data_IF_800336521103
#
_entry.id   IF_800336521103
#
_cell.length_a   1.000
_cell.length_b   1.000
_cell.length_c   1.000
_cell.angle_alpha   90.00
_cell.angle_beta   90.00
_cell.angle_gamma   90.00
#
_symmetry.space_group_name_H-M   'P 1'
#
loop_
_entity.id
_entity.type
_entity.pdbx_description
1 polymer ?
#
# COMPACT_ATOMS: atom_id res chain seq x y z
N UNK A 1 -11.22 -5.04 -26.20
CA UNK A 1 -11.19 -3.94 -25.39
C UNK A 1 -12.02 -2.45 -25.21
N UNK A 2 -12.52 -2.39 -24.65
CA UNK A 2 -13.33 -1.20 -23.41
C UNK A 2 -12.53 -0.04 -22.85
N UNK A 3 -13.03 1.06 -22.78
CA UNK A 3 -12.10 1.94 -22.04
C UNK A 3 -11.59 1.42 -20.63
N UNK A 4 -12.11 0.78 -20.00
CA UNK A 4 -11.92 0.12 -18.54
C UNK A 4 -10.50 -0.24 -18.52
N UNK A 5 -10.37 -1.49 -19.67
CA UNK A 5 -8.98 -2.47 -20.25
C UNK A 5 -7.91 -1.06 -20.21
N UNK A 6 -7.97 0.39 -20.76
CA UNK A 6 -6.92 0.70 -21.02
C UNK A 6 -7.15 1.53 -19.91
N UNK A 7 -7.58 1.59 -18.68
CA UNK A 7 -7.58 2.44 -17.47
C UNK A 7 -7.08 1.52 -16.48
N UNK A 8 -6.89 0.12 -16.64
CA UNK A 8 -6.32 -1.08 -16.26
C UNK A 8 -4.70 -0.59 -16.55
N UNK A 9 -4.56 -0.81 -17.98
CA UNK A 9 -3.07 -0.58 -18.35
C UNK A 9 -2.68 0.64 -18.02
N UNK A 10 -3.36 1.70 -18.34
CA UNK A 10 -3.02 3.12 -17.67
C UNK A 10 -2.11 3.20 -16.57
N UNK A 11 -3.22 2.11 -15.14
CA UNK A 11 -2.66 2.74 -13.60
C UNK A 11 -1.47 1.20 -13.70
N UNK A 12 -1.08 0.45 -14.56
CA UNK A 12 -0.06 -0.66 -14.16
C UNK A 12 0.81 -0.22 -14.56
N UNK A 13 0.44 0.56 -16.13
CA UNK A 13 1.75 0.93 -16.64
C UNK A 13 2.49 2.26 -16.06
N UNK A 14 1.42 3.34 -15.73
CA UNK A 14 1.95 4.29 -14.21
C UNK A 14 2.39 3.72 -13.57
N UNK A 15 2.20 2.90 -12.81
CA UNK A 15 2.80 2.76 -11.33
C UNK A 15 3.70 2.06 -11.85
N UNK A 16 4.21 0.94 -12.42
CA UNK A 16 5.66 0.72 -13.37
C UNK A 16 6.47 1.88 -13.71
N UNK A 17 6.29 2.96 -14.29
CA UNK A 17 6.88 4.10 -14.74
C UNK A 17 7.36 4.45 -13.91
N UNK A 18 6.56 5.24 -12.45
CA UNK A 18 6.99 5.46 -11.36
C UNK A 18 8.27 5.09 -10.80
N UNK A 19 7.75 3.53 -10.15
CA UNK A 19 8.61 2.59 -10.05
C UNK A 19 10.01 2.33 -10.63
N UNK A 20 10.06 2.40 -12.39
CA UNK A 20 11.47 3.11 -12.51
C UNK A 20 11.83 3.94 -12.16
N UNK A 21 11.75 4.99 -12.45
CA UNK A 21 12.16 5.99 -11.87
C UNK A 21 12.66 6.45 -10.41
N UNK A 22 12.06 5.52 -9.69
CA UNK A 22 12.56 5.55 -8.01
C UNK A 22 13.03 4.49 -7.93
N UNK A 23 13.26 3.39 -8.41
CA UNK A 23 13.52 1.76 -8.52
C UNK A 23 13.21 1.31 -6.81
N UNK A 24 13.56 -0.46 -7.10
CA UNK A 24 13.25 -0.91 -6.55
C UNK A 24 13.36 -0.44 -4.61
N UNK A 25 14.81 -0.34 -4.28
CA UNK A 25 15.39 -0.20 -3.24
C UNK A 25 14.36 0.80 -2.53
N UNK A 26 14.15 2.33 -3.53
CA UNK A 26 13.47 3.32 -2.49
C UNK A 26 12.00 2.97 -2.01
N UNK A 27 11.39 2.18 -3.13
CA UNK A 27 10.29 1.74 -3.04
C UNK A 27 9.71 0.70 -2.07
N UNK A 28 10.71 -0.54 -1.51
CA UNK A 28 10.67 -1.46 -0.54
C UNK A 28 10.91 -0.61 0.60
N UNK A 29 11.79 -0.32 0.87
CA UNK A 29 12.40 0.74 1.90
C UNK A 29 11.11 1.59 2.76
N UNK A 30 10.28 2.04 1.51
CA UNK A 30 9.12 2.97 1.69
C UNK A 30 8.26 2.43 2.92
N UNK A 31 7.83 0.69 1.55
CA UNK A 31 6.99 0.16 2.43
C UNK A 31 6.85 -0.45 4.08
N UNK A 32 8.36 -1.12 4.33
CA UNK A 32 8.85 -1.48 5.75
C UNK A 32 8.87 -0.05 6.82
N UNK A 33 9.15 0.96 5.77
CA UNK A 33 9.21 2.14 6.75
C UNK A 33 7.78 2.37 7.25
N UNK A 34 6.97 2.12 6.74
CA UNK A 34 5.35 2.35 6.72
C UNK A 34 4.85 0.63 7.50
N UNK A 35 5.51 0.07 7.51
CA UNK A 35 4.66 -1.00 8.57
C UNK A 35 5.58 -0.97 10.14
N UNK A 36 7.24 -0.25 9.97
CA UNK A 36 7.94 0.22 11.18
C UNK A 36 7.07 1.40 12.00
N UNK A 37 6.57 2.30 11.20
CA UNK A 37 5.81 3.37 11.42
C UNK A 37 4.54 3.07 12.61
N UNK A 38 3.75 2.04 11.45
CA UNK A 38 2.45 1.42 12.47
C UNK A 38 2.91 0.49 13.80
N UNK A 39 3.93 -0.46 13.43
CA UNK A 39 4.36 -0.97 14.80
C UNK A 39 4.90 -0.15 15.98
N UNK A 40 5.39 0.88 15.66
CA UNK A 40 6.21 1.77 16.63
C UNK A 40 4.97 3.15 17.16
N UNK A 41 4.28 3.66 16.48
CA UNK A 41 3.05 4.36 16.54
C UNK A 41 1.91 3.35 17.94
N UNK A 42 1.72 2.01 17.27
CA UNK A 42 0.62 1.32 17.93
C UNK A 42 1.29 0.82 18.94
N UNK A 43 2.49 0.68 19.38
CA UNK A 43 3.08 0.28 20.65
C UNK A 43 3.45 1.00 21.26
N UNK A 44 4.07 1.65 21.26
CA UNK A 44 4.54 2.95 21.97
C UNK A 44 3.79 4.08 22.44
N UNK A 45 2.93 4.43 21.30
CA UNK A 45 2.13 5.40 21.89
C UNK A 45 1.72 6.29 23.52
N UNK A 46 1.11 4.84 24.09
CA UNK A 46 0.79 4.97 25.53
C UNK A 46 2.01 5.65 26.34
N UNK A 47 3.00 5.30 26.43
CA UNK A 47 4.69 6.54 26.78
C UNK A 47 4.30 7.41 26.27
N UNK A 48 4.58 8.12 25.16
CA UNK A 48 4.24 9.36 24.87
C UNK A 48 3.21 10.28 25.44
N UNK A 49 2.03 9.29 24.79
CA UNK A 49 0.77 10.04 25.38
C UNK A 49 1.03 10.50 27.29
N UNK A 50 2.05 9.90 27.92
CA UNK A 50 1.83 10.43 28.88
C UNK A 50 2.23 12.19 29.46
N UNK A 51 3.47 12.60 28.24
CA UNK A 51 3.85 13.90 28.32
C UNK A 51 2.89 14.79 27.47
N UNK A 52 1.69 14.51 27.01
CA UNK A 52 0.76 15.75 26.56
C UNK A 52 -0.45 16.15 27.57
N UNK A 53 0.24 16.37 28.85
CA UNK A 53 -0.31 16.59 29.94
C UNK A 53 -1.30 17.77 30.01
N UNK A 54 -1.41 18.56 28.37
CA UNK A 54 -2.31 20.07 28.46
C UNK A 54 -3.49 19.58 27.93
N UNK A 55 -3.66 17.94 27.65
CA UNK A 55 -5.20 17.52 27.24
C UNK A 55 -5.81 16.81 27.85
N UNK A 56 -6.99 17.03 28.65
CA UNK A 56 -7.90 16.53 29.21
C UNK A 56 -8.05 14.99 29.01
N UNK A 57 -8.45 14.92 28.00
CA UNK A 57 -9.22 13.81 27.07
C UNK A 57 -8.23 12.86 26.82
N UNK A 58 -8.27 11.63 27.32
CA UNK A 58 -7.04 10.72 27.07
C UNK A 58 -7.03 10.19 25.40
N UNK A 59 -8.19 10.09 24.90
CA UNK A 59 -8.49 9.97 23.30
C UNK A 59 -8.08 10.75 22.22
N UNK A 60 -7.76 11.98 22.52
CA UNK A 60 -7.01 13.38 22.05
C UNK A 60 -5.21 12.88 22.27
N UNK A 61 -5.15 12.69 23.88
CA UNK A 61 -3.80 12.47 23.85
C UNK A 61 -3.02 11.35 23.33
N UNK A 62 -4.12 10.12 23.26
CA UNK A 62 -3.19 9.15 22.51
C UNK A 62 -3.67 9.36 21.25
N UNK A 63 -4.27 9.92 20.77
CA UNK A 63 -4.29 10.31 19.42
C UNK A 63 -3.23 11.18 18.59
N UNK A 64 -2.83 12.21 19.49
CA UNK A 64 -1.50 13.26 19.26
C UNK A 64 -0.31 11.67 19.45
N UNK A 65 -0.03 10.97 20.50
CA UNK A 65 1.22 10.37 20.45
C UNK A 65 0.84 9.32 19.49
N UNK A 66 0.46 8.75 18.99
CA UNK A 66 0.03 7.71 17.80
C UNK A 66 0.68 8.43 16.31
N UNK A 67 -0.41 9.97 16.34
CA UNK A 67 0.31 10.56 15.16
C UNK A 67 1.95 10.86 15.50
N UNK A 68 2.19 11.59 16.51
CA UNK A 68 3.52 12.42 16.85
C UNK A 68 4.61 11.57 16.17
N UNK A 69 4.31 9.87 17.09
CA UNK A 69 5.00 8.77 16.44
C UNK A 69 5.73 8.21 15.46
N UNK A 70 4.48 8.35 14.83
CA UNK A 70 4.07 7.66 13.37
C UNK A 70 4.82 8.84 12.45
N UNK A 71 4.46 10.19 12.56
CA UNK A 71 4.94 10.94 11.49
C UNK A 71 6.80 11.34 11.89
N UNK A 72 6.95 11.22 13.15
CA UNK A 72 8.62 10.96 13.63
C UNK A 72 9.30 9.91 12.81
N UNK A 73 8.57 8.39 12.55
CA UNK A 73 9.43 7.35 12.36
C UNK A 73 9.08 7.63 10.80
N UNK A 74 8.41 8.13 10.24
CA UNK A 74 8.49 8.29 8.31
C UNK A 74 8.99 9.75 8.33
N UNK A 75 9.52 10.14 9.13
CA UNK A 75 10.47 10.78 8.77
C UNK A 75 12.38 10.14 8.73
N UNK A 76 12.23 9.61 9.88
CA UNK A 76 13.46 9.02 10.19
C UNK A 76 13.74 7.79 8.84
N UNK A 77 12.76 6.96 8.98
CA UNK A 77 12.86 5.93 7.71
C UNK A 77 12.86 6.64 6.67
N UNK A 78 12.25 7.80 6.09
CA UNK A 78 12.76 8.71 5.15
C UNK A 78 14.14 9.06 4.35
N UNK A 79 14.61 9.58 5.76
CA UNK A 79 16.53 9.37 5.80
C UNK A 79 16.95 8.77 5.65
N UNK A 80 16.48 7.27 5.84
CA UNK A 80 17.54 6.27 5.80
C UNK A 80 17.45 5.44 4.54
N UNK A 81 15.95 5.92 4.36
CA UNK A 81 16.00 5.72 2.61
C UNK A 81 16.60 6.29 1.37
N UNK A 82 16.73 7.48 2.11
CA UNK A 82 17.43 8.41 0.96
C UNK A 82 18.82 8.30 1.22
N UNK A 83 19.65 7.27 2.02
CA UNK A 83 21.38 7.38 2.52
C UNK A 83 21.07 5.81 1.82
N UNK A 84 20.13 4.81 1.88
CA UNK A 84 20.18 3.62 1.16
C UNK A 84 20.16 3.90 -0.89
N UNK A 85 19.53 4.77 -0.61
CA UNK A 85 19.15 5.51 -2.27
C UNK A 85 20.45 5.71 -2.53
N UNK A 86 21.23 6.41 -1.75
CA UNK A 86 22.73 6.85 -2.40
C UNK A 86 23.94 5.63 -2.45
N UNK A 87 23.65 4.72 -1.63
CA UNK A 87 24.54 3.68 -1.81
C UNK A 87 24.03 2.62 -2.98
N UNK A 88 22.88 2.57 -3.39
CA UNK A 88 22.53 2.35 -4.49
C UNK A 88 22.96 2.37 -5.39
N UNK A 89 22.78 3.66 -5.89
CA UNK A 89 23.74 4.97 -7.20
C UNK A 89 25.51 4.67 -7.01
N UNK A 90 25.78 4.48 -5.92
CA UNK A 90 27.16 4.69 -5.65
C UNK A 90 27.54 3.07 -6.13
N UNK A 91 27.04 1.89 -5.99
CA UNK A 91 27.31 0.60 -6.05
C UNK A 91 27.78 0.34 -7.73
N UNK A 92 26.69 1.61 -8.62
CA UNK A 92 26.45 1.14 -9.74
C UNK A 92 25.45 0.15 -9.95
N UNK A 93 24.75 -0.43 -9.38
CA UNK A 93 23.82 -1.16 -9.31
C UNK A 93 22.24 -0.43 -9.76
N UNK A 94 22.38 0.82 -10.21
CA UNK A 94 20.59 1.27 -10.39
C UNK A 94 20.33 0.78 -11.67
N UNK A 95 20.98 0.69 -12.77
CA UNK A 95 20.02 -0.08 -13.82
C UNK A 95 19.39 -1.39 -13.11
N UNK A 96 19.99 -2.36 -12.15
CA UNK A 96 19.12 -3.12 -11.66
C UNK A 96 18.04 -2.82 -11.21
N UNK A 97 17.86 -2.11 -10.23
CA UNK A 97 17.55 -1.59 -9.15
C UNK A 97 16.01 -0.73 -9.77
N UNK A 98 16.59 -0.17 -10.84
CA UNK A 98 14.99 0.31 -11.73
C UNK A 98 14.31 -0.68 -12.81
N UNK A 99 14.93 -1.71 -12.84
CA UNK A 99 14.32 -3.19 -13.73
C UNK A 99 12.98 -3.76 -12.70
N UNK A 100 14.34 -4.17 -11.24
CA UNK A 100 13.13 -4.47 -10.75
C UNK A 100 11.92 -3.70 -10.11
N UNK A 101 12.28 -2.20 -9.90
CA UNK A 101 11.97 -1.71 -9.59
C UNK A 101 10.42 -1.74 -10.39
N UNK A 102 10.38 -1.72 -12.02
CA UNK A 102 9.35 -2.28 -12.93
C UNK A 102 8.75 -3.18 -12.19
N UNK A 103 9.14 -4.23 -12.31
CA UNK A 103 8.43 -5.62 -11.66
C UNK A 103 7.64 -5.92 -10.63
N UNK A 104 7.81 -4.39 -9.50
CA UNK A 104 7.87 -3.93 -8.33
C UNK A 104 6.56 -3.59 -8.16
N UNK A 105 6.41 -2.28 -9.60
CA UNK A 105 5.47 -1.42 -9.57
C UNK A 105 4.45 -2.21 -10.29
N UNK A 106 4.56 -2.82 -11.01
CA UNK A 106 3.54 -3.48 -12.13
C UNK A 106 2.73 -4.48 -10.90
N UNK A 107 3.31 -5.36 -9.99
CA UNK A 107 2.73 -6.03 -9.01
C UNK A 107 1.86 -5.07 -8.12
N UNK A 108 2.58 -3.86 -7.84
CA UNK A 108 1.68 -3.05 -6.94
C UNK A 108 0.60 -2.37 -7.93
N UNK A 109 0.56 -2.35 -8.80
CA UNK A 109 -0.64 -1.51 -10.11
C UNK A 109 -1.42 -2.64 -10.32
N UNK A 110 -1.48 -3.69 -10.31
CA UNK A 110 -2.18 -4.92 -10.47
C UNK A 110 -2.70 -4.97 -8.98
N UNK A 111 -2.08 -4.95 -7.94
CA UNK A 111 -2.60 -4.78 -6.50
C UNK A 111 -3.79 -3.52 -5.77
N UNK A 112 -3.32 -2.91 -6.77
CA UNK A 112 -4.43 -1.47 -6.53
C UNK A 112 -5.41 -1.64 -7.58
N UNK A 113 -5.55 -2.22 -8.88
CA UNK A 113 -6.60 -2.55 -9.50
C UNK A 113 -7.48 -3.09 -8.87
N UNK A 114 -6.90 -4.23 -8.46
CA UNK A 114 -7.50 -5.43 -7.65
C UNK A 114 -8.73 -4.89 -6.62
N UNK A 115 -7.77 -3.74 -5.63
CA UNK A 115 -8.62 -3.80 -4.63
C UNK A 115 -9.80 -2.40 -5.12
N UNK A 116 -9.39 -1.83 -6.50
CA UNK A 116 -10.39 -0.80 -7.07
C UNK A 116 -11.50 -1.50 -7.87
N UNK A 117 -11.20 -2.51 -8.24
CA UNK A 117 -12.06 -3.59 -8.81
C UNK A 117 -13.17 -3.94 -7.67
N UNK A 118 -12.80 -4.54 -6.90
CA UNK A 118 -13.11 -5.38 -5.46
C UNK A 118 -14.28 -4.57 -5.05
N UNK A 119 -13.60 -2.92 -4.54
CA UNK A 119 -14.82 -1.67 -3.74
C UNK A 119 -15.84 -1.45 -4.83
N UNK A 120 -15.29 -1.85 -6.07
CA UNK A 120 -16.72 -0.97 -6.99
C UNK A 120 -17.92 -2.39 -7.14
N UNK A 121 -17.07 -3.53 -7.39
CA UNK A 121 -18.35 -4.67 -7.51
C UNK A 121 -18.48 -5.15 -5.85
N UNK A 122 -18.17 -4.99 -5.00
CA UNK A 122 -18.64 -4.77 -3.56
C UNK A 122 -20.01 -3.78 -2.51
N UNK A 123 -19.36 -2.78 -3.29
CA UNK A 123 -20.11 -1.35 -3.12
C UNK A 123 -20.84 -0.78 -4.28
N UNK A 124 -21.16 -1.45 -5.08
CA UNK A 124 -21.62 -0.46 -6.24
C UNK A 124 -22.29 -2.14 -7.07
N UNK A 125 -23.34 -2.04 -7.84
CA UNK A 125 -23.81 -2.58 -8.72
C UNK A 125 -23.13 -2.65 -10.32
N UNK A 126 -22.19 -2.14 -10.19
CA UNK A 126 -21.09 -1.79 -11.66
C UNK A 126 -20.90 -3.03 -11.90
N UNK A 127 -20.57 -4.36 -11.28
CA UNK A 127 -20.03 -5.68 -12.07
C UNK A 127 -21.34 -6.10 -12.95
N UNK A 128 -22.56 -5.29 -13.04
CA UNK A 128 -23.68 -6.02 -14.40
C UNK A 128 -23.67 -5.01 -15.66
N UNK A 129 -23.04 -3.97 -15.56
CA UNK A 129 -22.62 -2.88 -16.31
C UNK A 129 -21.85 -3.07 -17.74
N UNK A 130 -23.04 -3.03 -19.08
CA UNK A 130 -22.12 -3.43 -20.30
C UNK A 130 -20.69 -3.53 -20.37
N UNK A 131 -19.68 -2.40 -19.75
CA UNK A 131 -18.35 -2.25 -19.91
C UNK A 131 -17.43 -3.24 -19.07
N UNK A 132 -18.10 -3.64 -17.95
CA UNK A 132 -17.49 -4.72 -16.87
C UNK A 132 -17.46 -5.72 -17.71
N UNK A 133 -18.86 -6.46 -18.39
CA UNK A 133 -19.30 -8.17 -19.11
C UNK A 133 -18.44 -7.68 -20.12
N UNK A 134 -17.82 -6.39 -20.80
CA UNK A 134 -16.73 -6.91 -22.21
C UNK A 134 -15.41 -6.70 -22.05
N UNK A 135 -15.35 -6.03 -20.75
CA UNK A 135 -13.35 -6.27 -20.50
C UNK A 135 -13.12 -7.29 -20.33
N UNK A 136 -11.82 -7.46 -21.39
CA UNK A 136 -10.95 -8.34 -21.34
C UNK A 136 -9.99 -8.67 -19.96
N UNK A 137 -9.63 -7.66 -19.28
CA UNK A 137 -8.63 -7.56 -18.25
C UNK A 137 -9.48 -7.77 -16.91
N UNK A 138 -10.67 -7.63 -16.72
CA UNK A 138 -11.57 -7.59 -15.27
C UNK A 138 -11.40 -8.65 -14.87
N UNK A 139 -11.62 -10.29 -15.49
CA UNK A 139 -11.79 -11.57 -15.06
C UNK A 139 -10.22 -11.92 -14.86
N UNK A 140 -8.94 -11.17 -15.32
CA UNK A 140 -8.00 -11.85 -15.07
C UNK A 140 -7.44 -11.18 -13.50
N UNK A 141 -7.84 -10.26 -13.03
CA UNK A 141 -7.83 -10.36 -11.68
C UNK A 141 -8.74 -10.89 -10.47
N UNK A 142 -10.19 -11.56 -10.93
CA UNK A 142 -10.66 -12.27 -9.92
C UNK A 142 -9.63 -13.26 -9.27
N UNK A 143 -8.76 -14.03 -9.60
CA UNK A 143 -7.92 -14.91 -8.89
C UNK A 143 -7.21 -13.76 -7.60
N UNK A 144 -6.48 -13.03 -8.12
CA UNK A 144 -5.81 -12.44 -7.00
C UNK A 144 -6.94 -11.86 -6.41
N UNK A 145 -7.92 -11.00 -6.55
CA UNK A 145 -8.94 -10.24 -5.47
C UNK A 145 -9.60 -11.89 -4.53
N UNK A 146 -9.58 -12.93 -5.01
CA UNK A 146 -9.96 -14.39 -4.51
C UNK A 146 -9.63 -14.81 -3.44
N UNK A 147 -8.59 -14.67 -3.64
CA UNK A 147 -7.15 -14.88 -2.89
C UNK A 147 -6.74 -13.85 -1.72
N UNK A 148 -6.91 -12.63 -1.86
CA UNK A 148 -6.68 -11.64 -0.81
C UNK A 148 -8.46 -12.16 0.00
N UNK A 149 -9.32 -11.94 -0.05
CA UNK A 149 -10.82 -12.63 0.76
C UNK A 149 -10.10 -13.85 1.30
N UNK A 150 -10.03 -14.77 0.36
CA UNK A 150 -9.59 -16.22 1.16
C UNK A 150 -8.31 -15.90 2.47
N UNK A 151 -7.37 -14.96 2.27
CA UNK A 151 -6.33 -14.44 3.35
C UNK A 151 -6.96 -13.50 4.42
N UNK A 152 -7.83 -12.94 4.07
CA UNK A 152 -8.55 -11.97 4.66
C UNK A 152 -9.40 -13.11 5.88
N UNK A 153 -10.20 -13.72 5.29
CA UNK A 153 -10.98 -14.34 6.10
C UNK A 153 -10.61 -15.41 7.04
N UNK A 154 -9.39 -16.17 6.93
CA UNK A 154 -8.92 -17.30 7.11
C UNK A 154 -8.30 -16.17 8.69
N UNK A 155 -7.58 -15.15 8.25
CA UNK A 155 -6.81 -14.27 9.41
C UNK A 155 -7.81 -13.81 10.63
N UNK A 156 -9.08 -13.49 9.88
CA UNK A 156 -9.73 -12.45 10.73
C UNK A 156 -10.51 -13.65 11.82
N UNK A 157 -10.27 -13.51 13.46
CA UNK A 157 -11.21 -13.94 14.61
C UNK A 157 -12.35 -12.82 14.09
N UNK A 158 -12.61 -11.86 13.77
CA UNK A 158 -13.59 -11.06 14.02
C UNK A 158 -14.83 -11.20 12.49
N UNK A 159 -14.18 -12.12 11.86
CA UNK A 159 -15.55 -12.87 10.23
C UNK A 159 -15.95 -13.94 10.38
N UNK A 160 -15.22 -14.94 11.77
CA UNK A 160 -15.71 -16.03 12.44
C UNK A 160 -16.88 -16.18 13.07
N UNK A 161 -17.35 -14.65 13.58
CA UNK A 161 -18.24 -14.65 14.42
C UNK A 161 -19.97 -14.53 13.90
N UNK A 162 -19.76 -14.63 12.74
CA UNK A 162 -20.67 -14.13 11.76
C UNK A 162 -21.24 -14.94 10.81
N UNK A 163 -21.15 -16.38 11.03
CA UNK A 163 -21.87 -17.55 10.79
C UNK A 163 -22.37 -18.18 11.70
#
# INVERSE_FOLDING_TARGET
>A
MVWIDYTIIGIVGFSALISLVRGFVKEAMSLVTWFIAFFIASHFYPDLAVYFTSFSDAMVRNGLAIAALFVATLILGGVVNYVVGLLVEKTGLSGTDRVLGVCFGAIRGVLIVSALLFFMDTFTSLSQSDWWVASKLVPEFKPVIQWFFGFMLNSSSFLQQVQ
#
